data_IF_517626147555
#
_entry.id   IF_517626147555
#
_cell.length_a   1.000
_cell.length_b   1.000
_cell.length_c   1.000
_cell.angle_alpha   90.00
_cell.angle_beta   90.00
_cell.angle_gamma   90.00
#
_symmetry.space_group_name_H-M   'P 1'
#
loop_
_entity.id
_entity.type
_entity.pdbx_description
1 polymer ?
#
# COMPACT_ATOMS: atom_id res chain seq x y z
N UNK A 1 -9.79 15.88 -1.37
CA UNK A 1 -9.99 14.45 -0.66
C UNK A 1 -8.90 13.97 0.37
N UNK A 2 -9.18 13.80 1.66
CA UNK A 2 -8.04 13.49 2.98
C UNK A 2 -6.97 12.21 2.77
N UNK A 3 -6.10 12.16 3.09
CA UNK A 3 -5.63 10.75 2.67
C UNK A 3 -6.35 9.77 3.46
N UNK A 4 -6.62 8.57 2.66
CA UNK A 4 -7.37 7.29 3.67
C UNK A 4 -6.58 6.70 4.53
N UNK A 5 -6.75 6.69 5.63
CA UNK A 5 -5.70 5.72 6.85
C UNK A 5 -6.03 4.48 7.03
N UNK A 6 -5.07 4.11 6.77
CA UNK A 6 -5.06 2.47 7.90
C UNK A 6 -5.24 2.25 9.34
N UNK A 7 -5.86 1.80 9.75
CA UNK A 7 -5.82 1.40 11.60
C UNK A 7 -6.19 0.18 11.59
N UNK A 8 -5.01 -0.33 12.21
CA UNK A 8 -4.15 0.20 12.73
C UNK A 8 -2.75 0.48 11.59
N UNK A 9 -1.55 0.99 11.53
CA UNK A 9 -0.39 0.73 10.64
C UNK A 9 -0.55 -0.58 9.83
N UNK A 10 0.13 -0.86 8.67
CA UNK A 10 0.43 -2.03 8.12
C UNK A 10 1.77 -2.02 8.05
N UNK A 11 2.71 -3.13 8.27
CA UNK A 11 4.24 -3.37 8.31
C UNK A 11 4.44 -4.28 7.33
N UNK A 12 5.34 -3.94 6.38
CA UNK A 12 6.00 -4.31 5.67
C UNK A 12 7.42 -4.66 5.34
N UNK A 13 7.74 -5.33 4.75
CA UNK A 13 9.32 -6.04 4.64
C UNK A 13 10.29 -5.34 4.00
N UNK A 14 11.18 -4.56 4.22
CA UNK A 14 12.42 -3.75 3.39
C UNK A 14 13.17 -4.43 2.90
N UNK A 15 14.10 -3.86 1.95
CA UNK A 15 15.30 -4.87 1.34
C UNK A 15 15.97 -4.97 2.35
N UNK A 16 16.19 -4.59 3.92
CA UNK A 16 16.82 -4.07 4.72
C UNK A 16 16.79 -5.70 6.11
N UNK A 17 17.34 -6.56 5.92
CA UNK A 17 17.05 -7.17 7.12
C UNK A 17 16.16 -6.55 8.79
N UNK A 18 15.48 -7.16 9.21
CA UNK A 18 15.37 -6.57 10.49
C UNK A 18 14.32 -5.46 10.67
N UNK A 19 14.24 -4.44 9.39
CA UNK A 19 13.51 -3.26 8.95
C UNK A 19 12.24 -3.46 8.22
N UNK A 20 11.16 -2.95 9.25
CA UNK A 20 10.00 -3.25 9.05
C UNK A 20 9.93 -1.37 8.19
N UNK A 21 8.47 -1.30 7.18
CA UNK A 21 7.93 -0.55 6.69
C UNK A 21 6.70 0.48 7.54
N UNK A 22 6.62 0.90 7.81
CA UNK A 22 4.96 1.34 8.91
C UNK A 22 4.32 2.07 8.03
N UNK A 23 3.04 1.63 7.39
CA UNK A 23 2.35 2.28 6.43
C UNK A 23 1.07 2.56 6.66
N UNK A 24 0.86 3.82 6.67
CA UNK A 24 -0.39 4.41 7.87
C UNK A 24 -1.78 4.22 6.75
N UNK A 25 -0.96 5.07 5.10
CA UNK A 25 -2.31 5.92 4.26
C UNK A 25 -1.92 5.09 2.84
N UNK A 26 -3.23 4.92 1.96
CA UNK A 26 -3.39 4.47 0.93
C UNK A 26 -2.21 4.97 0.19
N UNK A 27 -1.49 6.28 0.17
CA UNK A 27 -0.50 6.54 -1.33
C UNK A 27 0.68 6.26 -0.64
N UNK A 28 0.87 6.23 0.78
CA UNK A 28 2.26 5.61 1.04
C UNK A 28 2.20 4.12 0.52
N UNK A 29 1.14 3.41 0.82
CA UNK A 29 1.06 1.95 0.19
C UNK A 29 0.96 2.04 -1.24
N UNK A 30 0.80 2.64 -2.12
CA UNK A 30 1.05 3.04 -3.71
C UNK A 30 2.47 3.51 -3.81
N UNK A 31 3.09 4.21 -3.22
CA UNK A 31 4.34 4.47 -2.82
C UNK A 31 5.44 3.03 -3.02
N UNK A 32 5.22 2.74 -1.98
CA UNK A 32 5.91 1.45 -1.35
C UNK A 32 5.77 0.63 -2.89
N UNK A 33 4.45 0.08 -3.14
CA UNK A 33 4.49 -1.00 -4.40
C UNK A 33 5.06 -0.49 -5.15
N UNK A 34 5.26 0.96 -6.00
CA UNK A 34 6.13 1.07 -6.94
C UNK A 34 7.54 1.08 -6.81
N UNK A 35 7.94 0.41 -5.39
CA UNK A 35 9.01 0.15 -4.73
C UNK A 35 9.72 -1.48 -4.98
N UNK A 36 8.33 -1.95 -5.60
CA UNK A 36 8.47 -4.13 -5.61
C UNK A 36 9.09 -3.97 -6.91
N UNK A 37 10.32 -4.97 -6.60
CA UNK A 37 10.99 -5.67 -7.70
C UNK A 37 10.14 -6.75 -8.74
N UNK A 38 9.48 -7.39 -8.09
CA UNK A 38 8.25 -8.24 -8.74
C UNK A 38 6.66 -7.65 -8.40
N UNK A 39 6.01 -7.64 -10.27
CA UNK A 39 5.27 -7.03 -10.18
C UNK A 39 3.88 -8.03 -10.55
N UNK A 40 3.40 -9.12 -9.81
CA UNK A 40 2.67 -10.31 -10.57
C UNK A 40 1.58 -9.57 -9.90
N UNK A 41 0.59 -10.90 -10.34
CA UNK A 41 -1.17 -10.93 -10.34
C UNK A 41 -1.76 -10.10 -8.70
N UNK A 42 -0.90 -10.46 -7.78
CA UNK A 42 -0.78 -9.75 -6.61
C UNK A 42 -0.48 -8.53 -6.49
N UNK A 43 0.33 -8.08 -6.60
CA UNK A 43 0.85 -6.53 -7.09
C UNK A 43 0.05 -5.75 -7.80
N UNK A 44 -0.67 -6.64 -8.83
CA UNK A 44 -1.93 -5.73 -9.80
C UNK A 44 -3.25 -5.59 -9.06
N UNK A 45 -3.11 -6.63 -8.30
CA UNK A 45 -4.24 -6.80 -7.35
C UNK A 45 -4.35 -5.45 -5.98
N UNK A 46 -2.89 -4.88 -5.46
CA UNK A 46 -2.79 -4.38 -4.41
C UNK A 46 -2.86 -3.06 -5.05
N UNK A 47 -2.75 -2.87 -6.62
CA UNK A 47 -2.17 -1.27 -6.93
C UNK A 47 -3.84 -1.01 -7.73
N UNK A 48 -4.64 -1.64 -7.67
CA UNK A 48 -5.76 -1.68 -8.16
C UNK A 48 -6.49 -1.07 -6.88
N UNK A 49 -6.82 -2.02 -5.74
CA UNK A 49 -6.85 -1.55 -4.36
C UNK A 49 -6.91 -0.26 -3.88
N UNK A 50 -5.91 0.09 -4.31
CA UNK A 50 -5.63 1.89 -3.93
C UNK A 50 -6.28 2.55 -4.70
N UNK A 51 -6.24 1.93 -6.09
CA UNK A 51 -6.92 3.11 -7.14
C UNK A 51 -8.16 2.82 -6.36
N UNK A 52 -8.99 2.11 -6.25
CA UNK A 52 -10.27 2.16 -6.15
C UNK A 52 -10.85 2.78 -4.76
N UNK A 53 -9.12 2.42 -3.79
CA UNK A 53 -10.24 3.02 -2.19
C UNK A 53 -9.90 4.86 -2.60
N UNK A 54 -8.80 5.32 -3.03
CA UNK A 54 -8.61 6.79 -3.41
C UNK A 54 -9.72 7.21 -4.73
N UNK A 55 -11.06 6.70 -5.28
CA UNK A 55 -12.21 6.63 -6.19
C UNK A 55 -13.26 6.44 -4.63
N UNK A 56 -13.15 5.89 -3.84
CA UNK A 56 -14.44 5.62 -3.08
C UNK A 56 -15.00 4.18 -3.48
N UNK A 57 -14.20 3.56 -4.03
CA UNK A 57 -15.44 2.57 -4.95
C UNK A 57 -14.89 1.28 -3.78
N UNK A 58 -13.55 1.64 -2.77
CA UNK A 58 -13.22 0.50 -1.66
C UNK A 58 -13.01 1.36 -0.43
N UNK A 59 -13.30 0.37 0.79
CA UNK A 59 -13.65 1.49 2.36
C UNK A 59 -12.71 0.29 2.48
N UNK A 60 -11.62 1.32 3.19
CA UNK A 60 -10.58 0.44 4.24
C UNK A 60 -10.03 0.97 5.74
#
# INVERSE_FOLDING_TARGET
MGPLWFSPPVYVKTKRPGIRNGVSHVEGAAEELMGWDTKGPKWTKAVQSCVDAVNGLLAL
#
